data_IF_958761354874
#
_entry.id   IF_958761354874
#
_cell.length_a   1.000
_cell.length_b   1.000
_cell.length_c   1.000
_cell.angle_alpha   90.00
_cell.angle_beta   90.00
_cell.angle_gamma   90.00
#
_symmetry.space_group_name_H-M   'P 1'
#
loop_
_entity.id
_entity.type
_entity.pdbx_description
1 polymer ?
#
# COMPACT_ATOMS: atom_id res chain seq x y z
N UNK A 1 -3.10 0.48 32.16
CA UNK A 1 -2.78 0.43 30.65
C UNK A 1 -3.67 1.31 30.15
N UNK A 2 -3.64 2.68 29.17
CA UNK A 2 -4.35 3.30 28.59
C UNK A 2 -4.57 2.55 27.54
N UNK A 3 -5.51 1.81 26.91
CA UNK A 3 -5.93 1.26 25.74
C UNK A 3 -5.97 2.73 25.04
N UNK A 4 -4.94 2.54 24.59
CA UNK A 4 -4.65 3.37 23.01
C UNK A 4 -5.54 2.82 21.32
N UNK A 5 -5.64 3.61 20.23
CA UNK A 5 -6.39 2.79 19.50
C UNK A 5 -5.02 2.33 19.13
N UNK A 6 -5.86 1.95 17.77
CA UNK A 6 -4.89 1.11 17.03
C UNK A 6 -4.42 1.50 15.76
N UNK A 7 -3.22 1.14 14.95
CA UNK A 7 -2.31 1.55 14.04
C UNK A 7 -2.32 1.00 13.11
N UNK A 8 -3.10 1.17 11.69
CA UNK A 8 -2.87 0.46 10.84
C UNK A 8 -1.97 1.03 9.40
N UNK A 9 -0.97 0.29 9.08
CA UNK A 9 0.47 1.26 8.07
C UNK A 9 -0.23 -0.36 6.72
N UNK A 10 0.10 0.71 5.74
CA UNK A 10 -0.12 0.45 4.46
C UNK A 10 0.31 1.14 3.69
N UNK A 11 0.61 0.61 2.04
CA UNK A 11 0.25 1.33 1.10
C UNK A 11 -0.48 1.79 0.19
N UNK A 12 -0.93 2.60 -0.62
CA UNK A 12 -2.11 3.05 -1.37
C UNK A 12 -1.78 3.50 -2.83
N UNK A 13 -0.30 3.63 -3.10
CA UNK A 13 0.31 4.11 -4.26
C UNK A 13 1.42 3.01 -4.72
N UNK A 14 2.21 2.44 -5.46
CA UNK A 14 3.44 1.93 -5.18
C UNK A 14 3.78 2.16 -6.70
N UNK A 15 5.49 1.85 -6.63
CA UNK A 15 6.61 1.50 -7.62
C UNK A 15 6.31 0.58 -8.24
N UNK A 16 5.52 0.58 -9.56
CA UNK A 16 5.47 -0.90 -10.21
C UNK A 16 6.11 -0.81 -11.47
N UNK A 17 6.11 -2.43 -11.95
CA UNK A 17 6.66 -2.55 -13.36
C UNK A 17 5.67 -1.85 -14.40
N UNK A 18 4.72 -1.67 -13.75
CA UNK A 18 3.28 -0.47 -14.60
C UNK A 18 3.54 1.04 -14.29
N UNK A 19 4.81 1.02 -13.80
CA UNK A 19 4.84 2.90 -13.08
C UNK A 19 4.13 2.69 -11.88
N UNK A 20 3.75 4.31 -11.74
CA UNK A 20 3.50 4.59 -10.72
C UNK A 20 1.49 3.86 -10.63
N UNK A 21 1.12 3.23 -9.92
CA UNK A 21 0.50 2.35 -9.57
C UNK A 21 -0.56 2.78 -8.18
N UNK A 22 -1.63 3.23 -8.33
CA UNK A 22 -2.80 4.08 -7.65
C UNK A 22 -3.72 3.29 -7.18
N UNK A 23 -4.06 3.00 -5.75
CA UNK A 23 -5.25 1.98 -5.39
C UNK A 23 -5.90 2.92 -4.04
N UNK A 24 -5.63 4.52 -4.32
CA UNK A 24 -6.71 5.26 -3.11
C UNK A 24 -7.99 5.06 -3.55
N UNK A 25 -8.38 4.82 -4.75
CA UNK A 25 -9.75 5.34 -4.91
C UNK A 25 -11.00 4.58 -4.07
N UNK A 26 -10.47 3.37 -3.76
CA UNK A 26 -11.35 2.28 -2.33
C UNK A 26 -10.55 2.55 -1.01
N UNK A 27 -10.09 2.78 -0.39
CA UNK A 27 -9.47 3.42 0.29
C UNK A 27 -10.10 4.76 1.21
N UNK A 28 -10.07 5.68 -0.15
CA UNK A 28 -11.02 6.72 0.41
C UNK A 28 -12.61 6.65 -0.07
N UNK A 29 -12.83 5.54 -0.40
CA UNK A 29 -14.20 5.21 -0.36
C UNK A 29 -15.38 5.37 0.86
N UNK A 30 -15.96 6.09 0.77
CA UNK A 30 -17.14 6.14 1.79
C UNK A 30 -16.30 7.46 2.92
N UNK A 31 -15.35 8.00 3.02
CA UNK A 31 -15.25 9.16 3.92
C UNK A 31 -16.12 10.05 3.71
N UNK A 32 -16.65 10.60 4.47
CA UNK A 32 -17.63 12.10 4.65
C UNK A 32 -16.92 13.79 4.11
N UNK A 33 -15.80 13.34 5.19
CA UNK A 33 -14.79 14.56 4.57
C UNK A 33 -13.25 13.90 4.55
N UNK A 34 -12.79 14.66 3.19
CA UNK A 34 -11.27 14.42 2.66
C UNK A 34 -10.52 16.03 2.62
N UNK A 35 -9.34 16.26 3.14
CA UNK A 35 -8.64 17.12 2.95
C UNK A 35 -7.26 16.66 2.32
N UNK A 36 -7.64 17.50 0.90
CA UNK A 36 -6.23 17.09 -0.11
C UNK A 36 -5.49 18.16 0.08
N UNK A 37 -4.47 17.63 0.35
CA UNK A 37 -3.24 18.84 0.83
C UNK A 37 -2.46 19.00 -0.62
N UNK A 38 -2.17 20.35 -0.90
CA UNK A 38 -1.36 20.95 -1.91
C UNK A 38 0.08 21.38 -1.66
N UNK A 39 1.15 21.41 -2.03
CA UNK A 39 2.07 22.21 -1.82
C UNK A 39 3.17 21.08 -2.73
N UNK A 40 4.44 22.49 -2.61
CA UNK A 40 5.76 21.94 -3.02
C UNK A 40 6.06 21.08 -2.08
N UNK A 41 7.42 19.78 -2.74
CA UNK A 41 8.06 19.67 -1.92
C UNK A 41 8.38 19.92 -0.31
N UNK A 42 8.69 19.38 0.97
CA UNK A 42 9.08 19.93 2.30
C UNK A 42 8.40 20.82 2.77
N UNK A 43 6.63 21.08 1.65
CA UNK A 43 5.91 21.82 2.62
C UNK A 43 5.06 21.26 3.74
N UNK A 44 5.66 20.49 4.37
CA UNK A 44 5.25 19.69 5.93
C UNK A 44 3.74 18.71 5.62
N UNK A 45 3.33 18.55 4.77
CA UNK A 45 2.67 17.87 4.56
C UNK A 45 2.18 15.93 5.27
N UNK A 46 3.29 15.53 5.47
CA UNK A 46 3.59 14.37 6.11
C UNK A 46 3.69 14.38 7.21
N UNK A 47 4.23 15.34 7.90
CA UNK A 47 4.27 16.38 9.23
C UNK A 47 2.73 16.59 9.47
N UNK A 48 1.87 17.29 8.81
CA UNK A 48 1.12 17.74 9.31
C UNK A 48 -0.10 16.11 9.56
N UNK A 49 -0.05 15.10 8.53
CA UNK A 49 -1.03 14.18 8.53
C UNK A 49 -0.40 12.84 9.65
N UNK A 50 0.87 13.09 10.27
CA UNK A 50 1.64 12.48 11.48
C UNK A 50 1.03 12.97 12.44
N UNK A 51 0.88 14.28 12.70
CA UNK A 51 0.92 15.14 14.01
C UNK A 51 -0.50 14.81 14.20
N UNK A 52 -1.78 14.73 13.54
CA UNK A 52 -3.34 14.85 13.35
C UNK A 52 -3.20 13.43 13.66
N UNK A 53 -2.84 11.98 12.78
CA UNK A 53 -3.04 10.44 13.29
C UNK A 53 -2.47 10.75 14.75
N UNK A 54 -1.42 11.17 15.36
CA UNK A 54 -1.20 10.77 16.27
C UNK A 54 -1.73 11.48 17.66
N UNK A 55 -2.62 12.85 17.37
CA UNK A 55 -3.38 13.46 18.29
C UNK A 55 -4.59 12.37 18.38
N UNK A 56 -5.37 11.91 17.63
CA UNK A 56 -6.27 11.21 17.47
C UNK A 56 -6.05 9.52 18.34
N UNK A 57 -5.05 8.75 17.64
CA UNK A 57 -4.64 7.83 18.68
C UNK A 57 -4.39 7.98 19.84
N UNK A 58 -3.94 8.80 20.70
CA UNK A 58 -3.83 9.53 21.72
C UNK A 58 -5.57 9.78 22.97
N UNK A 59 -6.07 9.76 21.70
CA UNK A 59 -8.10 10.12 22.13
C UNK A 59 -8.18 8.77 21.98
N UNK A 60 -7.81 7.48 21.95
CA UNK A 60 -8.26 6.30 21.20
C UNK A 60 -8.94 6.12 20.35
N UNK A 61 -8.86 6.53 19.42
CA UNK A 61 -9.70 6.51 17.41
C UNK A 61 -8.09 5.39 16.85
N UNK A 62 -9.02 4.37 16.64
CA UNK A 62 -7.89 3.51 15.31
C UNK A 62 -7.58 4.46 14.47
N UNK A 63 -5.96 4.21 13.70
CA UNK A 63 -5.96 5.25 13.00
C UNK A 63 -5.50 4.49 11.69
N UNK A 64 -5.31 4.46 10.10
CA UNK A 64 -4.72 4.18 9.05
C UNK A 64 -3.94 5.00 8.47
N UNK A 65 -2.54 4.60 8.49
CA UNK A 65 -1.45 5.57 7.59
C UNK A 65 -1.51 4.62 6.26
N UNK A 66 -1.20 5.92 5.09
CA UNK A 66 -0.95 5.26 3.80
C UNK A 66 0.33 5.87 3.55
N UNK A 67 1.56 5.09 3.97
CA UNK A 67 2.87 5.31 3.76
C UNK A 67 3.37 5.88 2.02
N UNK A 68 4.71 6.60 2.01
CA UNK A 68 4.98 7.33 0.72
C UNK A 68 5.67 6.01 0.04
N UNK A 69 5.49 5.36 -1.20
CA UNK A 69 6.57 4.55 -1.86
C UNK A 69 7.83 5.43 -2.00
N UNK A 70 7.65 6.58 -2.38
CA UNK A 70 9.15 7.01 -2.68
C UNK A 70 9.45 7.67 -1.36
N UNK A 71 9.44 7.85 -0.33
CA UNK A 71 10.23 8.35 0.60
C UNK A 71 9.85 7.27 1.84
N UNK A 72 10.84 6.42 2.47
CA UNK A 72 10.49 5.60 3.47
C UNK A 72 9.92 6.22 5.19
N UNK A 73 10.20 7.46 4.99
CA UNK A 73 9.83 8.63 6.28
C UNK A 73 8.83 9.20 6.25
N UNK A 74 8.04 8.97 5.46
CA UNK A 74 7.16 10.06 5.08
C UNK A 74 5.65 8.88 4.85
N UNK A 75 4.79 9.87 4.92
CA UNK A 75 3.19 8.95 4.70
C UNK A 75 2.29 10.29 3.58
N UNK A 76 1.80 9.63 2.57
CA UNK A 76 0.78 10.41 1.55
C UNK A 76 -0.69 10.03 2.22
N UNK A 77 -0.82 10.01 3.17
CA UNK A 77 -2.19 9.83 3.38
C UNK A 77 -2.34 9.33 5.46
N UNK A 78 -3.66 9.70 6.04
CA UNK A 78 -4.10 9.48 7.32
C UNK A 78 -5.27 9.66 7.05
N UNK A 79 -6.15 8.46 7.62
CA UNK A 79 -7.53 8.22 8.27
C UNK A 79 -7.99 7.92 9.45
N UNK A 80 -8.84 8.55 9.95
CA UNK A 80 -9.37 8.48 11.13
C UNK A 80 -10.99 7.45 10.77
N UNK A 81 -11.06 6.13 10.62
CA UNK A 81 -11.99 5.60 9.92
C UNK A 81 -13.41 6.15 10.70
N UNK A 82 -13.45 5.88 12.29
CA UNK A 82 -14.71 5.99 13.01
C UNK A 82 -15.32 7.29 12.53
N UNK A 83 -14.67 8.52 12.32
CA UNK A 83 -15.02 9.91 11.59
C UNK A 83 -15.60 9.74 10.52
N UNK A 84 -15.37 9.02 9.30
CA UNK A 84 -15.61 8.60 8.24
C UNK A 84 -14.36 10.12 7.77
N UNK A 85 -13.30 10.28 8.58
CA UNK A 85 -11.87 11.58 7.77
C UNK A 85 -10.76 11.16 7.00
N UNK A 86 -10.19 11.92 5.79
CA UNK A 86 -9.02 11.40 5.59
C UNK A 86 -8.32 12.31 4.92
N UNK A 87 -6.76 12.64 5.65
CA UNK A 87 -6.29 13.83 5.09
C UNK A 87 -5.36 12.61 3.76
N UNK A 88 -4.93 13.13 2.56
CA UNK A 88 -3.94 12.88 1.97
C UNK A 88 -3.31 13.72 1.08
N UNK A 89 -2.21 13.36 0.09
CA UNK A 89 -1.32 14.49 -0.23
C UNK A 89 -1.74 14.30 -1.79
N UNK A 90 -2.31 15.49 -2.04
CA UNK A 90 -2.98 15.41 -3.74
C UNK A 90 -1.65 15.87 -4.96
N UNK A 91 -0.61 15.32 -4.54
CA UNK A 91 0.79 16.10 -5.32
C UNK A 91 1.05 14.65 -6.72
N UNK A 92 1.35 15.46 -7.78
CA UNK A 92 1.86 14.37 -8.85
C UNK A 92 2.65 13.38 -8.19
N UNK A 93 2.81 12.07 -8.09
CA UNK A 93 1.60 11.34 -8.91
C UNK A 93 0.62 11.38 -8.35
N UNK A 94 0.29 11.52 -6.84
CA UNK A 94 -1.21 11.15 -5.97
C UNK A 94 -2.52 11.92 -6.49
N UNK A 95 -2.40 12.16 -7.86
CA UNK A 95 -3.52 12.98 -8.37
C UNK A 95 -5.26 12.51 -8.24
N UNK A 96 -5.77 12.42 -6.68
CA UNK A 96 -7.30 12.45 -6.18
C UNK A 96 -7.71 13.55 -7.13
N UNK A 97 -8.72 13.05 -7.49
CA UNK A 97 -9.64 13.65 -8.45
C UNK A 97 -11.33 13.65 -7.32
N UNK A 98 -11.66 15.26 -7.10
CA UNK A 98 -12.44 15.27 -6.57
C UNK A 98 -13.89 15.10 -6.79
N UNK A 99 -14.93 13.75 -6.01
CA UNK A 99 -15.85 13.56 -6.58
C UNK A 99 -17.44 14.46 -6.42
N UNK A 100 -17.18 15.38 -4.89
CA UNK A 100 -18.03 16.19 -4.51
C UNK A 100 -17.51 17.23 -3.83
N UNK A 101 -16.46 17.87 -4.54
CA UNK A 101 -15.73 18.67 -4.04
C UNK A 101 -16.60 20.11 -3.31
N UNK A 102 -16.23 20.20 -2.05
CA UNK A 102 -17.05 21.33 -1.21
C UNK A 102 -18.05 20.36 -0.26
N UNK A 103 -18.18 19.36 -0.39
CA UNK A 103 -19.16 18.22 0.15
C UNK A 103 -18.39 16.99 0.79
N UNK A 104 -17.55 16.97 -0.04
CA UNK A 104 -16.36 15.45 0.71
C UNK A 104 -15.46 16.30 0.58
N UNK A 105 -14.71 16.47 -0.41
CA UNK A 105 -13.16 16.89 -0.92
C UNK A 105 -13.12 18.58 -0.52
N UNK A 106 -11.80 18.71 0.00
CA UNK A 106 -11.71 19.84 0.19
C UNK A 106 -10.15 20.20 -0.25
N UNK A 107 -9.53 21.10 -1.18
CA UNK A 107 -8.16 21.61 -0.91
C UNK A 107 -7.91 22.24 -0.11
N UNK A 108 -6.62 21.61 0.65
CA UNK A 108 -5.74 22.52 0.99
C UNK A 108 -4.69 23.02 0.85
N UNK A 109 -4.43 24.79 0.79
CA UNK A 109 -3.21 25.28 -0.36
C UNK A 109 -2.35 25.53 0.52
N UNK A 110 -1.22 24.55 1.34
CA UNK A 110 0.32 24.63 1.57
C UNK A 110 0.82 25.49 1.05
N UNK A 111 0.63 25.93 -0.87
CA UNK A 111 1.53 27.07 -1.35
C UNK A 111 1.28 28.45 -0.79
N UNK A 112 0.35 29.01 0.09
CA UNK A 112 0.45 29.77 0.43
C UNK A 112 1.57 30.23 1.42
N UNK A 113 1.86 29.47 1.86
CA UNK A 113 2.62 29.72 2.75
C UNK A 113 4.57 29.56 2.66
N UNK A 114 4.60 30.03 1.26
CA UNK A 114 6.02 29.77 0.61
C UNK A 114 6.18 31.38 -0.03
N UNK A 115 7.80 31.88 0.04
CA UNK A 115 8.27 33.08 -0.48
C UNK A 115 8.37 32.59 -2.12
N UNK A 116 7.61 33.11 -2.49
CA UNK A 116 7.75 33.40 -4.64
C UNK A 116 8.69 33.70 -4.61
N UNK A 117 9.36 34.86 -4.24
CA UNK A 117 10.38 35.43 -4.66
C UNK A 117 11.77 34.62 -4.49
N UNK A 118 12.09 34.57 -3.73
CA UNK A 118 12.72 33.58 -3.43
C UNK A 118 12.96 32.35 -3.99
N UNK A 119 11.90 31.92 -4.16
CA UNK A 119 11.66 30.31 -5.04
C UNK A 119 11.98 30.73 -6.55
N UNK A 120 11.35 31.82 -6.90
CA UNK A 120 12.04 32.60 -8.01
C UNK A 120 13.49 32.89 -8.28
N UNK A 121 14.07 32.92 -7.51
CA UNK A 121 15.34 32.98 -7.55
C UNK A 121 15.83 31.42 -7.78
N UNK A 122 15.81 30.68 -7.41
CA UNK A 122 16.13 29.58 -7.56
C UNK A 122 15.47 28.37 -8.77
N UNK A 123 14.57 29.37 -9.43
CA UNK A 123 14.39 28.60 -10.42
C UNK A 123 14.65 27.40 -11.63
N UNK A 124 15.84 27.64 -11.61
CA UNK A 124 16.70 27.36 -12.67
C UNK A 124 17.13 25.83 -11.77
N UNK A 125 17.49 25.86 -10.58
CA UNK A 125 17.74 24.67 -10.00
C UNK A 125 16.69 23.39 -9.51
N UNK A 126 15.76 24.50 -9.59
CA UNK A 126 14.23 23.76 -9.03
C UNK A 126 13.93 22.67 -10.30
N UNK A 127 13.71 23.30 -11.71
CA UNK A 127 13.60 22.62 -12.94
C UNK A 127 14.54 21.59 -13.37
N UNK A 128 16.19 21.95 -12.85
CA UNK A 128 16.78 20.90 -13.21
C UNK A 128 16.69 19.67 -12.35
N UNK A 129 16.11 20.04 -11.17
CA UNK A 129 16.49 18.49 -9.99
C UNK A 129 15.12 17.94 -10.12
N UNK A 130 13.91 18.92 -10.69
CA UNK A 130 12.85 18.10 -10.89
C UNK A 130 12.38 17.36 -12.07
N UNK A 131 12.98 17.70 -13.12
CA UNK A 131 13.71 17.06 -14.57
C UNK A 131 14.68 15.70 -14.35
N UNK A 132 15.48 15.80 -13.39
CA UNK A 132 16.36 14.91 -13.17
C UNK A 132 15.97 14.22 -12.30
N UNK A 133 14.83 14.33 -11.40
CA UNK A 133 14.63 13.55 -10.84
C UNK A 133 13.22 12.43 -11.48
N UNK A 134 12.33 13.37 -12.30
CA UNK A 134 11.34 12.46 -13.44
C UNK A 134 12.37 11.57 -14.06
N UNK A 135 13.54 12.02 -14.67
CA UNK A 135 14.29 11.29 -15.50
C UNK A 135 14.62 9.78 -14.52
N UNK A 136 14.71 9.98 -12.97
CA UNK A 136 15.15 8.72 -12.39
C UNK A 136 14.09 7.73 -12.04
N UNK A 137 13.17 8.33 -12.15
CA UNK A 137 11.45 7.65 -11.93
C UNK A 137 11.02 6.77 -13.10
N UNK A 138 11.46 7.57 -14.55
CA UNK A 138 11.76 7.29 -15.76
C UNK A 138 12.01 5.82 -16.03
N UNK A 139 13.38 5.51 -15.64
CA UNK A 139 14.66 4.73 -15.57
C UNK A 139 14.29 3.62 -15.01
N UNK A 140 13.58 3.68 -13.20
CA UNK A 140 13.43 3.01 -12.69
C UNK A 140 12.06 1.61 -13.08
N UNK A 141 11.03 2.76 -13.89
CA UNK A 141 9.71 2.20 -14.05
C UNK A 141 10.21 1.16 -15.56
N UNK A 142 10.99 1.73 -16.30
CA UNK A 142 11.67 0.78 -17.36
C UNK A 142 12.66 -0.14 -16.65
N UNK A 143 12.63 -0.13 -16.11
CA UNK A 143 13.56 -1.25 -15.66
C UNK A 143 13.36 -2.92 -14.95
N UNK A 144 11.86 -2.04 -13.76
CA UNK A 144 10.88 -2.77 -13.45
C UNK A 144 9.84 -3.32 -14.37
N UNK A 145 9.94 -2.99 -15.65
CA UNK A 145 8.91 -3.08 -16.81
C UNK A 145 9.88 -4.01 -17.36
N UNK A 146 11.22 -4.48 -17.60
CA UNK A 146 12.14 -5.42 -18.17
C UNK A 146 12.38 -6.58 -17.09
N UNK A 147 12.34 -6.10 -16.00
CA UNK A 147 12.35 -6.97 -14.45
C UNK A 147 10.90 -7.95 -14.91
N UNK A 148 9.75 -7.43 -15.17
CA UNK A 148 8.67 -8.40 -14.99
C UNK A 148 8.88 -9.13 -16.37
N UNK A 149 9.13 -8.92 -17.64
CA UNK A 149 9.14 -9.76 -18.46
C UNK A 149 10.03 -10.75 -18.20
N UNK A 150 11.51 -10.79 -17.55
CA UNK A 150 12.16 -11.37 -17.15
C UNK A 150 11.62 -12.80 -15.87
N UNK A 151 10.58 -11.48 -14.79
CA UNK A 151 9.68 -12.73 -14.30
C UNK A 151 8.64 -13.66 -14.82
N UNK A 152 8.31 -13.17 -16.06
CA UNK A 152 7.20 -13.85 -16.78
C UNK A 152 7.95 -15.41 -17.61
N UNK A 153 9.12 -15.08 -17.58
CA UNK A 153 10.32 -16.00 -18.02
C UNK A 153 10.17 -17.57 -16.81
N UNK A 154 10.73 -16.56 -15.78
CA UNK A 154 10.50 -17.29 -14.38
C UNK A 154 8.95 -18.18 -14.29
N UNK A 155 7.99 -17.57 -14.35
CA UNK A 155 6.76 -18.04 -14.28
C UNK A 155 6.46 -18.91 -15.15
N UNK A 156 6.83 -19.08 -16.41
CA UNK A 156 6.52 -20.22 -17.14
C UNK A 156 7.03 -21.44 -17.08
N UNK A 157 7.94 -21.51 -16.50
CA UNK A 157 8.61 -22.42 -15.88
C UNK A 157 7.94 -23.51 -15.29
N UNK A 158 7.36 -22.71 -13.94
CA UNK A 158 6.19 -23.85 -13.31
C UNK A 158 5.05 -23.44 -13.64
N UNK A 159 4.26 -22.57 -14.22
CA UNK A 159 3.30 -22.65 -14.76
C UNK A 159 2.97 -24.03 -15.83
N UNK A 160 4.03 -24.61 -16.69
CA UNK A 160 4.30 -25.65 -17.46
C UNK A 160 4.23 -27.28 -16.46
N UNK A 161 4.47 -27.21 -15.43
CA UNK A 161 4.29 -27.81 -14.32
C UNK A 161 3.88 -28.22 -13.22
N UNK A 162 2.37 -27.52 -13.47
CA UNK A 162 1.58 -27.34 -12.61
C UNK A 162 0.25 -28.48 -12.72
N UNK A 163 0.18 -29.06 -11.63
CA UNK A 163 -1.35 -30.16 -11.30
C UNK A 163 -1.98 -28.75 -11.03
N UNK A 164 -2.97 -28.49 -11.97
CA UNK A 164 -3.75 -27.71 -11.89
C UNK A 164 -5.02 -28.71 -11.06
N UNK A 165 -5.44 -29.58 -11.44
CA UNK A 165 -6.36 -30.14 -10.08
C UNK A 165 -6.00 -30.46 -9.24
N UNK A 166 -5.20 -30.68 -8.52
CA UNK A 166 -4.62 -30.11 -7.42
C UNK A 166 -4.94 -29.16 -6.62
N UNK A 167 -4.44 -27.95 -7.24
CA UNK A 167 -4.35 -26.72 -6.94
C UNK A 167 -5.60 -25.88 -7.03
N UNK A 168 -6.76 -26.41 -7.85
CA UNK A 168 -7.77 -26.04 -7.75
C UNK A 168 -8.98 -26.81 -6.45
N UNK A 169 -8.35 -27.89 -6.65
CA UNK A 169 -8.64 -29.01 -5.20
C UNK A 169 -8.30 -28.36 -3.88
N UNK A 170 -7.23 -27.79 -3.32
CA UNK A 170 -6.61 -27.13 -2.24
C UNK A 170 -7.21 -26.06 -2.25
N UNK A 171 -7.39 -25.15 -3.03
CA UNK A 171 -8.53 -23.65 -3.44
C UNK A 171 -9.70 -23.89 -2.92
N UNK A 172 -10.48 -24.73 -3.46
CA UNK A 172 -11.54 -25.15 -2.87
C UNK A 172 -12.10 -25.39 -1.93
N UNK A 173 -10.75 -26.34 -0.98
CA UNK A 173 -11.29 -26.50 0.55
C UNK A 173 -10.87 -25.64 1.35
N UNK A 174 -9.75 -24.67 1.17
CA UNK A 174 -9.56 -23.54 1.68
C UNK A 174 -10.63 -22.69 1.45
N UNK A 175 -11.99 -22.73 0.54
CA UNK A 175 -12.89 -21.95 0.64
C UNK A 175 -13.82 -22.35 1.64
N UNK A 176 -14.16 -23.43 1.21
CA UNK A 176 -15.45 -24.19 2.16
C UNK A 176 -14.49 -24.30 3.38
N UNK A 177 -13.68 -24.40 4.02
CA UNK A 177 -13.11 -24.18 5.50
C UNK A 177 -13.13 -22.92 5.97
N UNK A 178 -12.61 -21.76 5.36
CA UNK A 178 -13.02 -20.27 5.94
C UNK A 178 -13.92 -19.57 5.50
N UNK A 179 -14.85 -19.97 4.87
CA UNK A 179 -16.49 -19.35 4.76
C UNK A 179 -17.46 -20.53 5.07
N UNK A 180 -17.21 -21.70 4.69
CA UNK A 180 -18.08 -22.83 5.37
C UNK A 180 -19.76 -22.27 4.50
N UNK A 181 -20.70 -22.59 4.93
CA UNK A 181 -21.78 -21.95 4.23
C UNK A 181 -22.83 -20.61 4.74
N UNK A 182 -21.71 -19.97 5.54
CA UNK A 182 -21.70 -18.57 6.42
C UNK A 182 -22.08 -17.83 4.84
N UNK A 183 -23.30 -16.68 4.73
CA UNK A 183 -23.61 -15.74 4.03
C UNK A 183 -23.81 -14.92 5.00
N UNK A 184 -23.60 -13.45 4.31
CA UNK A 184 -24.07 -11.94 5.41
C UNK A 184 -24.82 -11.58 4.17
N UNK A 185 -26.44 -10.84 4.87
CA UNK A 185 -27.19 -10.05 4.16
C UNK A 185 -26.56 -9.08 4.13
N UNK A 186 -25.54 -8.52 3.39
CA UNK A 186 -24.97 -7.17 3.03
C UNK A 186 -24.13 -7.55 2.06
N UNK A 187 -23.80 -5.86 1.27
CA UNK A 187 -22.95 -5.74 0.35
C UNK A 187 -21.62 -5.80 1.23
N UNK A 188 -20.38 -6.29 0.68
CA UNK A 188 -19.04 -6.73 0.77
C UNK A 188 -18.69 -5.25 0.17
N UNK A 189 -18.16 -4.59 1.55
CA UNK A 189 -16.58 -3.92 0.99
C UNK A 189 -15.13 -4.21 0.99
N UNK A 190 -14.67 -3.91 -0.07
CA UNK A 190 -13.64 -4.44 -0.78
C UNK A 190 -12.44 -3.57 -0.96
N UNK A 191 -11.78 -3.72 0.03
CA UNK A 191 -10.41 -2.59 0.07
C UNK A 191 -9.36 -3.29 -0.70
N UNK A 192 -8.74 -2.28 -1.99
CA UNK A 192 -7.20 -2.81 -2.40
C UNK A 192 -6.16 -1.93 -1.38
N UNK A 193 -5.57 -2.44 -1.52
CA UNK A 193 -3.91 -2.32 -0.43
C UNK A 193 -2.79 -2.59 -1.36
N UNK A 194 -1.67 -1.85 -1.06
CA UNK A 194 -0.41 -2.90 -0.94
C UNK A 194 0.23 -2.99 0.10
N UNK A 195 0.59 -4.78 0.94
CA UNK A 195 0.90 -4.39 1.96
C UNK A 195 2.26 -4.45 2.31
N UNK A 196 3.13 -3.87 1.13
CA UNK A 196 4.67 -3.56 0.77
C UNK A 196 4.82 -2.82 -0.65
N UNK A 197 5.86 -2.22 -0.63
CA UNK A 197 6.54 -1.08 -1.83
C UNK A 197 7.78 -1.79 -2.50
N UNK A 198 8.21 -1.13 -3.17
CA UNK A 198 9.61 -0.77 -3.89
C UNK A 198 9.79 0.54 -3.46
N UNK A 199 10.98 0.84 -2.64
CA UNK A 199 10.73 1.97 -2.15
C UNK A 199 12.62 1.96 -2.43
N UNK A 200 12.94 3.48 -2.12
CA UNK A 200 14.26 3.84 -2.15
C UNK A 200 15.22 2.99 -1.33
N UNK A 201 14.60 2.43 -0.25
CA UNK A 201 15.58 1.80 0.65
C UNK A 201 15.42 0.29 0.42
N UNK A 202 14.70 -0.24 -0.94
CA UNK A 202 14.58 -1.50 -0.95
C UNK A 202 13.00 -1.72 -0.71
N UNK A 203 12.48 -3.28 -0.64
CA UNK A 203 11.13 -3.61 -0.47
C UNK A 203 11.08 -3.74 0.90
N UNK A 204 9.58 -3.02 1.34
CA UNK A 204 9.52 -2.66 2.81
C UNK A 204 8.05 -2.69 2.43
N UNK A 205 8.07 -4.32 4.05
CA UNK A 205 6.08 -4.62 4.27
C UNK A 205 5.81 -4.07 5.80
N UNK A 206 4.58 -4.01 5.98
CA UNK A 206 3.85 -4.01 7.37
C UNK A 206 3.23 -5.49 7.32
N UNK A 207 3.64 -6.32 6.93
CA UNK A 207 2.96 -7.92 7.00
C UNK A 207 2.87 -8.19 8.99
N UNK A 208 3.35 -7.67 9.68
CA UNK A 208 2.88 -7.90 11.13
C UNK A 208 2.12 -7.24 11.67
N UNK A 209 2.59 -5.67 11.18
CA UNK A 209 1.15 -5.09 11.81
C UNK A 209 -0.07 -4.59 10.92
N UNK A 210 -0.55 -5.06 9.69
CA UNK A 210 -1.36 -5.66 8.96
C UNK A 210 -2.49 -6.71 9.20
N UNK A 211 -1.60 -7.68 9.90
CA UNK A 211 -2.35 -9.14 10.20
C UNK A 211 -1.95 -9.17 11.88
N UNK A 212 -1.98 -8.23 12.44
CA UNK A 212 -2.33 -7.98 14.07
C UNK A 212 -3.30 -8.34 14.41
N UNK A 213 -3.44 -9.40 15.68
CA UNK A 213 -5.14 -9.45 16.12
C UNK A 213 -5.51 -10.69 15.30
N UNK A 214 -4.86 -10.77 14.20
CA UNK A 214 -5.98 -12.13 13.23
C UNK A 214 -5.95 -13.48 13.60
N UNK A 215 -6.93 -14.45 14.28
CA UNK A 215 -6.52 -15.67 14.81
C UNK A 215 -6.16 -16.43 13.83
N UNK A 216 -6.05 -16.99 12.46
CA UNK A 216 -5.58 -17.68 11.60
C UNK A 216 -5.00 -16.87 10.70
N UNK A 217 -3.78 -17.41 10.68
CA UNK A 217 -3.30 -16.52 9.47
C UNK A 217 -1.94 -18.21 8.41
N UNK A 218 -2.30 -17.90 7.25
CA UNK A 218 -1.65 -18.64 5.98
C UNK A 218 -0.79 -18.35 5.32
N UNK A 219 0.30 -18.98 5.23
CA UNK A 219 1.47 -18.65 5.15
C UNK A 219 1.87 -19.26 3.53
N UNK A 220 1.32 -18.90 2.25
CA UNK A 220 1.52 -19.36 1.11
C UNK A 220 2.81 -19.09 0.70
N UNK A 221 3.81 -20.58 0.60
CA UNK A 221 4.80 -20.95 0.07
C UNK A 221 4.86 -21.99 -1.32
N UNK A 222 6.00 -21.15 -2.49
CA UNK A 222 5.25 -21.73 -3.81
C UNK A 222 6.89 -20.96 -4.27
N UNK A 223 6.73 -21.30 -5.78
CA UNK A 223 7.68 -20.32 -6.81
C UNK A 223 6.86 -19.21 -7.53
N UNK A 224 7.39 -18.49 -8.22
CA UNK A 224 6.40 -17.31 -9.09
C UNK A 224 6.02 -18.57 -10.25
N UNK A 225 4.96 -17.98 -10.62
CA UNK A 225 4.29 -19.20 -11.62
C UNK A 225 3.52 -19.66 -10.92
N UNK A 226 3.36 -20.65 -9.76
CA UNK A 226 2.58 -21.65 -8.64
C UNK A 226 1.50 -21.29 -8.52
N UNK A 227 0.85 -20.17 -8.98
CA UNK A 227 -0.87 -19.87 -8.96
C UNK A 227 -1.10 -19.24 -7.60
N UNK A 228 0.21 -18.96 -6.93
CA UNK A 228 -0.68 -18.04 -5.35
C UNK A 228 -1.51 -17.17 -5.34
N UNK A 229 -1.28 -15.93 -6.59
CA UNK A 229 -2.37 -14.68 -7.00
C UNK A 229 -3.59 -15.44 -7.24
N UNK A 230 -4.04 -16.27 -8.01
CA UNK A 230 -4.92 -16.89 -8.59
C UNK A 230 -5.34 -17.10 -7.29
N UNK A 231 -4.91 -18.29 -6.88
CA UNK A 231 -6.00 -18.77 -5.60
C UNK A 231 -6.41 -17.42 -4.57
N UNK A 232 -5.89 -16.38 -4.71
CA UNK A 232 -5.89 -15.69 -3.97
C UNK A 232 -7.16 -14.85 -4.27
N UNK A 233 -7.12 -14.98 -5.39
CA UNK A 233 -8.45 -13.96 -6.22
C UNK A 233 -9.56 -14.75 -6.11
N UNK A 234 -9.44 -16.22 -6.14
CA UNK A 234 -10.54 -17.06 -6.14
C UNK A 234 -11.39 -17.08 -4.97
N UNK A 235 -10.20 -16.63 -3.46
CA UNK A 235 -10.45 -16.81 -2.28
C UNK A 235 -11.67 -15.67 -2.17
N UNK A 236 -11.01 -13.90 -2.76
CA UNK A 236 -11.31 -13.24 -2.37
C UNK A 236 -12.57 -12.84 -2.73
N UNK A 237 -12.90 -13.55 -4.48
CA UNK A 237 -14.16 -13.61 -4.76
C UNK A 237 -15.54 -14.38 -4.12
N UNK A 238 -14.62 -15.45 -3.44
CA UNK A 238 -15.86 -16.13 -3.06
C UNK A 238 -16.22 -15.36 -1.57
N UNK A 239 -15.66 -14.54 -1.11
CA UNK A 239 -15.70 -13.76 0.38
C UNK A 239 -17.11 -12.89 -0.09
N UNK A 240 -16.43 -11.91 -1.15
CA UNK A 240 -17.02 -10.73 -1.99
C UNK A 240 -18.61 -11.39 -1.63
N UNK A 241 -18.60 -12.54 -2.98
CA UNK A 241 -20.00 -13.16 -3.35
C UNK A 241 -21.09 -13.76 -1.97
N UNK A 242 -20.04 -14.46 -0.60
CA UNK A 242 -20.77 -14.51 0.29
C UNK A 242 -21.07 -13.09 1.38
N UNK A 243 -20.77 -12.01 0.86
CA UNK A 243 -21.02 -11.29 1.77
C UNK A 243 -19.90 -9.83 2.68
N UNK A 244 -19.02 -11.06 2.39
CA UNK A 244 -18.01 -10.58 3.81
C UNK A 244 -17.16 -9.05 3.00
N UNK A 245 -17.06 -8.73 4.15
CA UNK A 245 -15.62 -6.78 3.78
C UNK A 245 -14.35 -7.43 3.43
N UNK A 246 -13.84 -7.34 2.25
CA UNK A 246 -12.09 -8.50 2.11
C UNK A 246 -11.48 -6.87 1.68
N UNK A 247 -10.22 -7.48 2.57
CA UNK A 247 -9.05 -6.48 2.03
C UNK A 247 -8.13 -7.11 1.32
N UNK A 248 -8.16 -6.76 -0.33
CA UNK A 248 -7.25 -7.31 -1.36
C UNK A 248 -5.84 -6.50 -0.81
N UNK A 249 -4.90 -7.06 -0.95
CA UNK A 249 -3.47 -6.89 -1.18
C UNK A 249 -2.50 -7.27 -2.39
N UNK A 250 -2.13 -6.43 -3.07
CA UNK A 250 -1.74 -6.28 -4.42
C UNK A 250 -0.21 -6.65 -4.35
N UNK A 251 0.56 -6.89 -5.11
CA UNK A 251 1.92 -7.22 -5.14
C UNK A 251 2.29 -5.81 -5.06
N UNK A 252 3.11 -5.55 -5.03
CA UNK A 252 4.25 -4.36 -5.01
C UNK A 252 5.01 -3.83 -5.87
N UNK A 253 5.20 -5.37 -6.76
CA UNK A 253 6.14 -5.17 -7.83
C UNK A 253 5.08 -5.43 -9.15
N UNK A 254 4.43 -6.76 -9.64
CA UNK A 254 2.98 -6.30 -10.38
C UNK A 254 1.70 -6.35 -9.71
N UNK A 255 1.14 -5.12 -10.01
CA UNK A 255 -0.61 -4.56 -9.46
C UNK A 255 -1.45 -5.64 -9.68
N UNK A 256 -1.10 -6.03 -11.00
CA UNK A 256 -2.41 -7.17 -11.20
C UNK A 256 -2.28 -8.66 -10.50
N UNK A 257 -1.19 -8.87 -9.69
CA UNK A 257 -0.85 -9.87 -8.70
C UNK A 257 -1.60 -9.90 -7.55
N UNK A 258 -1.99 -10.50 -6.58
CA UNK A 258 -2.04 -10.76 -5.36
C UNK A 258 -1.26 -11.34 -3.95
N UNK A 259 -0.89 -10.47 -3.25
CA UNK A 259 -0.01 -10.66 -1.96
C UNK A 259 -0.27 -11.31 -1.09
N UNK A 260 -1.57 -10.45 -0.72
CA UNK A 260 -2.53 -11.31 0.23
C UNK A 260 -3.72 -11.11 0.25
N UNK A 261 -4.68 -11.63 1.20
CA UNK A 261 -6.13 -11.45 1.30
C UNK A 261 -6.81 -11.55 2.82
N UNK A 262 -7.42 -10.97 3.55
CA UNK A 262 -7.59 -10.61 4.36
C UNK A 262 -9.17 -10.70 4.88
N UNK A 263 -10.32 -11.67 5.62
CA UNK A 263 -11.21 -11.25 5.94
C UNK A 263 -11.52 -11.53 6.97
N UNK A 264 -11.53 -10.24 8.02
CA UNK A 264 -11.42 -10.03 9.76
C UNK A 264 -12.44 -10.72 10.15
N UNK A 265 -13.96 -10.72 9.47
CA UNK A 265 -14.92 -10.73 9.93
C UNK A 265 -15.12 -13.15 10.12
N UNK A 266 -14.09 -13.55 9.46
CA UNK A 266 -13.49 -14.67 10.01
C UNK A 266 -12.95 -14.89 10.36
N UNK A 267 -11.70 -14.07 10.92
CA UNK A 267 -10.68 -14.00 11.09
C UNK A 267 -9.25 -14.84 10.64
N UNK A 268 -9.31 -14.73 9.52
CA UNK A 268 -8.66 -14.92 8.43
C UNK A 268 -7.27 -13.71 7.61
N UNK A 269 -6.16 -14.45 7.41
CA UNK A 269 -5.30 -13.85 6.53
C UNK A 269 -4.48 -14.95 6.18
N UNK A 270 -4.39 -14.87 4.45
CA UNK A 270 -3.68 -15.57 3.67
C UNK A 270 -2.94 -14.63 2.96
N UNK A 271 -1.26 -15.22 2.70
CA UNK A 271 -0.74 -13.91 2.38
C UNK A 271 0.46 -15.17 1.40
N UNK A 272 1.29 -14.25 0.62
CA UNK A 272 2.86 -15.23 -0.55
C UNK A 272 3.64 -14.86 1.01
N UNK A 273 4.26 -16.02 1.40
CA UNK A 273 5.23 -15.81 2.30
C UNK A 273 6.47 -16.31 1.61
N UNK A 274 6.76 -16.04 0.37
CA UNK A 274 8.05 -16.22 -0.30
C UNK A 274 9.01 -14.62 -0.59
N UNK A 275 10.36 -15.31 -0.65
CA UNK A 275 10.91 -13.99 -1.20
C UNK A 275 10.42 -12.84 -1.64
N UNK A 276 10.74 -11.25 -1.92
CA UNK A 276 11.55 -10.97 -0.56
C UNK A 276 10.73 -10.66 0.82
N UNK A 277 9.50 -11.36 1.07
CA UNK A 277 8.79 -11.08 2.45
C UNK A 277 8.66 -12.53 2.52
N UNK A 278 9.32 -12.84 3.44
CA UNK A 278 9.60 -14.17 3.46
C UNK A 278 9.39 -14.44 5.55
N UNK A 279 8.06 -14.99 6.17
CA UNK A 279 7.82 -15.23 7.26
C UNK A 279 7.51 -16.87 7.33
N UNK A 280 7.34 -16.69 8.76
CA UNK A 280 7.54 -18.08 9.10
C UNK A 280 6.80 -18.49 10.24
N UNK A 281 5.42 -19.47 10.36
CA UNK A 281 4.81 -19.72 12.00
C UNK A 281 5.41 -19.12 12.99
N UNK A 282 4.84 -18.39 13.83
CA UNK A 282 5.40 -17.68 15.29
C UNK A 282 4.16 -17.36 16.48
N UNK A 283 2.95 -17.77 15.39
CA UNK A 283 1.66 -18.39 16.61
C UNK A 283 0.93 -19.60 16.65
N UNK A 284 0.22 -19.59 17.00
CA UNK A 284 -0.29 -21.10 17.30
C UNK A 284 -2.04 -20.97 15.88
N UNK A 285 -2.07 -20.06 15.63
CA UNK A 285 -2.84 -19.78 14.34
C UNK A 285 -2.30 -19.94 13.04
N UNK A 286 -0.63 -20.10 12.84
CA UNK A 286 -0.52 -19.64 12.08
C UNK A 286 0.32 -21.14 11.00
N UNK A 287 -0.52 -21.48 10.03
CA UNK A 287 -0.29 -22.73 8.94
C UNK A 287 0.76 -22.28 7.46
N UNK A 288 1.35 -23.16 7.22
CA UNK A 288 2.17 -23.29 6.08
C UNK A 288 0.96 -24.08 4.96
N UNK A 289 0.68 -23.20 3.93
CA UNK A 289 0.11 -24.04 2.79
C UNK A 289 1.14 -23.83 1.87
N UNK A 290 2.18 -24.69 1.34
CA UNK A 290 3.44 -25.17 0.79
C UNK A 290 2.32 -26.12 -1.18
N UNK A 291 1.88 -24.77 -1.38
CA UNK A 291 1.83 -25.09 -3.14
C UNK A 291 2.78 -25.79 -3.88
N UNK A 292 3.82 -25.55 -3.58
CA UNK A 292 4.85 -26.13 -4.49
C UNK A 292 4.91 -27.52 -4.20
N UNK A 293 4.80 -28.07 -2.84
CA UNK A 293 4.66 -29.33 -2.49
C UNK A 293 3.66 -29.82 -3.30
N UNK A 294 2.23 -29.37 -2.98
CA UNK A 294 0.87 -29.98 -3.40
C UNK A 294 0.78 -29.96 -5.04
N UNK A 295 1.37 -29.27 -5.90
CA UNK A 295 0.95 -28.95 -7.26
C UNK A 295 1.98 -28.48 -7.99
N UNK A 296 3.01 -28.68 -7.67
CA UNK A 296 4.57 -28.58 -8.38
C UNK A 296 4.86 -30.11 -8.97
N UNK A 297 5.21 -30.37 -10.22
CA UNK A 297 5.50 -31.56 -10.83
C UNK A 297 7.07 -31.58 -9.56
N UNK A 298 7.24 -33.28 -8.96
CA UNK A 298 8.70 -33.44 -8.05
C UNK A 298 9.85 -32.93 -9.40
N UNK A 299 10.65 -32.81 -8.93
CA UNK A 299 12.01 -32.66 -10.04
C UNK A 299 11.97 -31.70 -10.76
N UNK A 300 11.03 -30.41 -10.77
CA UNK A 300 11.41 -29.08 -11.75
C UNK A 300 12.17 -28.20 -11.68
N UNK A 301 12.72 -27.83 -10.15
CA UNK A 301 14.27 -27.42 -9.68
C UNK A 301 15.18 -28.21 -10.32
N UNK A 302 14.88 -29.22 -10.29
CA UNK A 302 16.31 -29.90 -11.06
C UNK A 302 16.30 -30.24 -12.43
N UNK A 303 15.50 -30.35 -13.11
CA UNK A 303 15.24 -30.39 -14.68
C UNK A 303 15.28 -28.80 -15.01
N UNK A 304 15.25 -27.67 -14.28
CA UNK A 304 15.31 -26.72 -14.82
C UNK A 304 16.58 -25.76 -14.20
N UNK A 305 17.38 -26.20 -13.51
CA UNK A 305 18.19 -25.56 -12.75
C UNK A 305 19.21 -24.51 -13.19
N UNK A 306 19.80 -24.76 -14.36
CA UNK A 306 20.29 -23.65 -15.04
C UNK A 306 19.22 -22.66 -15.68
N UNK A 307 18.61 -22.80 -16.00
CA UNK A 307 17.50 -21.77 -16.37
C UNK A 307 16.84 -20.89 -15.50
N UNK A 308 16.55 -21.70 -14.09
CA UNK A 308 15.95 -20.69 -12.97
C UNK A 308 17.03 -20.00 -12.44
N UNK A 309 18.77 -20.70 -11.97
CA UNK A 309 19.51 -19.76 -11.89
C UNK A 309 20.10 -18.48 -12.70
N UNK A 310 19.83 -18.68 -14.23
CA UNK A 310 19.45 -17.62 -14.70
C UNK A 310 19.10 -16.52 -14.87
N UNK A 311 17.24 -16.87 -15.37
CA UNK A 311 16.67 -15.95 -14.39
C UNK A 311 16.59 -15.83 -13.36
N UNK A 312 17.05 -15.52 -12.09
CA UNK A 312 16.78 -15.26 -11.12
C UNK A 312 17.92 -14.53 -10.88
N UNK A 313 18.97 -14.58 -11.30
CA UNK A 313 20.06 -13.45 -11.77
C UNK A 313 19.87 -12.39 -12.30
N UNK A 314 19.37 -12.47 -13.41
CA UNK A 314 18.85 -11.82 -14.49
C UNK A 314 17.71 -10.85 -13.49
N UNK A 315 16.98 -11.08 -12.95
CA UNK A 315 15.93 -10.90 -12.51
C UNK A 315 16.67 -10.13 -11.35
N UNK A 316 17.08 -10.32 -10.32
CA UNK A 316 17.63 -9.63 -9.49
C UNK A 316 18.45 -8.46 -9.45
N UNK A 317 19.35 -8.67 -11.17
CA UNK A 317 20.23 -7.88 -11.33
C UNK A 317 19.35 -5.97 -11.50
N UNK A 318 18.33 -6.79 -12.58
CA UNK A 318 17.45 -5.47 -12.78
C UNK A 318 16.25 -4.64 -11.61
N UNK A 319 16.17 -5.60 -10.71
CA UNK A 319 15.38 -5.00 -9.59
C UNK A 319 16.31 -4.27 -9.07
N UNK A 320 17.79 -4.69 -8.72
CA UNK A 320 19.02 -3.67 -7.87
C UNK A 320 18.99 -2.62 -8.62
N UNK A 321 19.19 -2.79 -9.86
CA UNK A 321 18.98 -0.97 -11.27
C UNK A 321 18.35 -0.40 -10.85
N UNK A 322 17.10 -0.84 -10.77
CA UNK A 322 15.36 -0.19 -10.87
C UNK A 322 15.72 0.59 -9.49
N UNK A 323 15.97 -0.38 -8.35
CA UNK A 323 15.78 0.48 -6.60
C UNK A 323 16.80 1.40 -6.44
N UNK A 324 17.94 1.13 -7.12
CA UNK A 324 18.99 2.03 -7.38
C UNK A 324 18.73 3.54 -8.11
N UNK A 325 17.95 3.72 -8.84
CA UNK A 325 16.82 4.78 -9.43
C UNK A 325 16.12 5.22 -8.86
N UNK A 326 15.44 4.49 -7.87
CA UNK A 326 14.68 4.83 -7.14
C UNK A 326 14.94 5.60 -5.87
N UNK A 327 16.00 5.06 -5.17
CA UNK A 327 17.22 6.05 -4.86
C UNK A 327 17.66 7.22 -4.48
N UNK A 328 17.94 6.98 -6.00
CA UNK A 328 18.54 8.50 -6.89
C UNK A 328 17.51 9.35 -7.20
N UNK A 329 16.22 9.15 -7.02
CA UNK A 329 15.13 10.22 -7.60
C UNK A 329 15.04 10.55 -5.93
N UNK A 330 14.74 9.82 -5.09
CA UNK A 330 14.92 10.50 -3.50
C UNK A 330 16.01 11.36 -3.04
N UNK A 331 16.98 11.21 -3.34
CA UNK A 331 18.23 12.21 -3.37
C UNK A 331 18.25 13.16 -4.34
N UNK A 332 17.28 13.49 -5.11
CA UNK A 332 17.25 14.16 -6.22
C UNK A 332 15.87 15.44 -5.26
N UNK A 333 14.71 14.61 -4.94
CA UNK A 333 13.77 15.17 -3.58
C UNK A 333 14.74 15.99 -2.85
N UNK A 334 15.52 15.06 -2.47
CA UNK A 334 15.83 15.90 -0.66
C UNK A 334 16.28 17.44 -0.93
N UNK A 335 17.33 16.93 -2.02
CA UNK A 335 18.04 18.08 -2.68
C UNK A 335 16.81 19.61 -2.72
N UNK A 336 16.07 19.24 -3.44
CA UNK A 336 14.81 19.95 -3.85
C UNK A 336 13.90 20.57 -2.29
N UNK A 337 13.57 19.38 -1.99
CA UNK A 337 13.30 19.90 -0.69
C UNK A 337 13.82 21.16 0.54
N UNK A 338 15.77 20.69 0.19
CA UNK A 338 16.25 21.76 0.80
C UNK A 338 15.40 23.39 0.60
N UNK A 339 15.47 23.36 -0.74
CA UNK A 339 15.30 24.83 -1.48
C UNK A 339 13.84 24.72 -1.02
N UNK A 340 12.94 24.49 -1.19
CA UNK A 340 11.80 24.84 -0.80
C UNK A 340 11.20 24.86 0.66
N UNK A 341 12.14 24.08 1.43
CA UNK A 341 11.39 24.40 3.19
C UNK A 341 12.23 25.55 3.28
N UNK A 342 13.76 26.17 2.91
CA UNK A 342 14.15 27.44 3.43
C UNK A 342 13.20 29.13 2.87
N UNK A 343 12.37 28.50 2.24
CA UNK A 343 11.00 29.61 1.67
C UNK A 343 9.96 29.24 2.34
N UNK A 344 9.37 28.30 3.05
CA UNK A 344 8.49 27.76 3.93
C UNK A 344 8.61 28.89 5.36
N UNK A 345 6.95 29.53 5.46
CA UNK A 345 6.98 30.08 6.75
C UNK A 345 5.76 28.82 7.36
N UNK A 346 6.49 28.07 8.33
CA UNK A 346 6.20 27.08 9.45
C UNK A 346 5.19 27.53 10.29
N UNK A 347 4.72 28.74 10.54
CA UNK A 347 4.03 29.48 11.46
C UNK A 347 2.49 29.29 10.69
N UNK A 348 2.77 29.88 9.63
CA UNK A 348 1.33 29.81 8.77
C UNK A 348 0.74 28.00 8.34
N UNK A 349 1.82 27.19 8.28
CA UNK A 349 1.49 26.00 8.23
C UNK A 349 1.20 25.33 9.44
N UNK A 350 1.29 25.93 10.75
CA UNK A 350 0.79 25.26 12.04
C UNK A 350 -0.23 26.06 12.11
N UNK A 351 -0.38 27.06 11.77
CA UNK A 351 -1.98 27.91 11.62
C UNK A 351 -2.93 27.03 10.87
N UNK A 352 -2.96 26.52 9.72
CA UNK A 352 -3.34 25.73 8.63
C UNK A 352 -3.73 23.28 9.46
N UNK A 353 -2.67 23.67 10.08
CA UNK A 353 -2.43 22.28 10.94
C UNK A 353 -3.69 22.33 11.76
N UNK A 354 -3.87 23.44 12.40
CA UNK A 354 -4.65 23.83 13.74
C UNK A 354 -5.91 24.35 13.29
N UNK A 355 -6.50 24.76 12.13
CA UNK A 355 -7.96 24.53 11.01
C UNK A 355 -7.99 23.37 10.54
N UNK A 356 -7.19 22.56 10.60
CA UNK A 356 -8.12 21.28 9.96
C UNK A 356 -8.26 20.59 11.03
N UNK A 357 -7.56 20.70 12.23
CA UNK A 357 -7.56 19.77 13.71
C UNK A 357 -9.06 19.98 14.40
N UNK A 358 -9.15 21.46 14.26
CA UNK A 358 -10.65 22.53 14.77
C UNK A 358 -11.87 21.83 13.85
N UNK A 359 -11.91 21.16 12.42
CA UNK A 359 -12.83 20.93 11.70
C UNK A 359 -13.33 19.15 12.16
N UNK A 360 -12.19 18.60 12.60
CA UNK A 360 -12.10 17.40 12.73
C UNK A 360 -12.58 17.26 14.49
N UNK A 361 -12.37 18.11 15.06
CA UNK A 361 -12.74 18.12 16.70
C UNK A 361 -14.54 18.40 16.53
N UNK A 362 -14.35 19.36 15.62
CA UNK A 362 -16.43 19.91 15.61
C UNK A 362 -17.06 18.81 14.94
N UNK A 363 -16.79 17.63 13.94
CA UNK A 363 -17.20 16.78 13.35
C UNK A 363 -17.14 15.17 14.57
N UNK A 364 -16.44 15.13 15.95
CA UNK A 364 -16.11 13.99 16.52
C UNK A 364 -17.20 14.74 17.49
N UNK A 365 -17.59 15.80 17.93
CA UNK A 365 -18.55 16.19 18.76
C UNK A 365 -19.79 16.21 18.18
N UNK A 366 -20.08 16.09 17.19
CA UNK A 366 -21.55 15.72 16.62
C UNK A 366 -21.62 14.10 16.29
N UNK A 367 -20.59 13.46 16.03
CA UNK A 367 -21.13 11.77 15.68
C UNK A 367 -21.08 11.60 17.12
N UNK A 368 -20.28 11.92 18.01
CA UNK A 368 -21.06 11.45 19.38
C UNK A 368 -22.03 12.24 20.43
N UNK A 369 -22.52 13.28 20.23
CA UNK A 369 -24.01 13.49 20.16
C UNK A 369 -25.07 12.83 19.58
N UNK A 370 -24.68 12.49 18.15
CA UNK A 370 -25.78 11.53 17.68
C UNK A 370 -25.75 10.18 18.31
N UNK A 371 -24.41 9.37 18.84
CA UNK A 371 -24.71 8.02 19.56
C UNK A 371 -25.57 8.08 20.86
N UNK A 372 -25.41 9.18 21.48
CA UNK A 372 -26.23 9.22 22.52
C UNK A 372 -27.92 9.61 22.17
N UNK A 373 -28.05 9.58 21.17
CA UNK A 373 -29.54 9.84 20.87
C UNK A 373 -30.23 8.37 20.50
N UNK A 374 -29.56 7.18 20.47
CA UNK A 374 -29.93 6.30 19.95
C UNK A 374 -29.78 4.77 20.89
#
# INVERSE_FOLDING_TARGET
>A
MKVTGKEMHYFAGGNTAKGFYSLYDSNLAGLERLFILKGGPGSGKSTIMKKIGQEWLDKDYDIEYLHCSSDNDSIDGVIIPALKIGLVDGTAPHVIEPKAPGAIEEYVNLGAAWNFQQLASERAAIIRLTNARSKSFEKAYALFAEALKIHDEWEDIYKANIDFAKLNGLTNKLIEGFYRDITLNKKSDVRHRFLGAATPKGAVDFIPNITEGIQKRYFLKGRPGSGKSTMLKKIAKAAEQRGFDVEVYHCGFDPHSLDMVIVREVGIAIFDSTSPHEYFPSCEGDEIIDIYKTAILPGTDEIYADQIKDVSTRYRTKMNEATANLAKAKELHDELEKIYVKAMDFTAIDDIQRDIQEQIIERAQDVDSQTILH
#
